data_IF_396082394407
#
_entry.id   IF_396082394407
#
_cell.length_a   1.000
_cell.length_b   1.000
_cell.length_c   1.000
_cell.angle_alpha   90.00
_cell.angle_beta   90.00
_cell.angle_gamma   90.00
#
_symmetry.space_group_name_H-M   'P 1'
#
loop_
_entity.id
_entity.type
_entity.pdbx_description
1 polymer ?
#
# COMPACT_ATOMS: atom_id res chain seq x y z
N UNK A 1 -7.36 -0.97 -3.26
CA UNK A 1 -7.56 0.08 -1.41
C UNK A 1 -6.53 0.68 -1.34
N UNK A 2 -5.11 -0.06 -1.16
CA UNK A 2 -4.04 1.18 -0.49
C UNK A 2 -4.10 2.64 -1.60
N UNK A 3 -4.03 2.59 -2.87
CA UNK A 3 -3.70 3.29 -3.44
C UNK A 3 -4.86 4.90 -3.67
N UNK A 4 -5.77 4.18 -3.27
CA UNK A 4 -7.26 4.70 -3.04
C UNK A 4 -7.19 5.87 -1.96
N UNK A 5 -6.59 5.98 -0.69
CA UNK A 5 -6.37 6.30 0.87
C UNK A 5 -5.44 7.08 0.71
N UNK A 6 -4.32 6.82 0.13
CA UNK A 6 -3.15 7.48 -0.87
C UNK A 6 -3.47 9.00 -1.33
N UNK A 7 -4.74 8.69 -2.39
CA UNK A 7 -5.06 9.78 -3.23
C UNK A 7 -5.41 10.19 -2.20
N UNK A 8 -6.60 10.00 -1.40
CA UNK A 8 -7.68 11.02 -0.97
C UNK A 8 -6.50 12.16 0.17
N UNK A 9 -5.83 11.30 1.11
CA UNK A 9 -4.85 12.07 1.66
C UNK A 9 -4.34 13.07 1.10
N UNK A 10 -4.01 12.71 -0.18
CA UNK A 10 -3.37 13.68 -1.30
C UNK A 10 -4.45 15.27 -1.70
N UNK A 11 -5.58 14.71 -2.34
CA UNK A 11 -6.59 15.59 -1.92
C UNK A 11 -7.14 16.57 -1.01
N UNK A 12 -6.97 15.79 0.14
CA UNK A 12 -7.03 16.47 1.23
C UNK A 12 -5.94 17.57 1.63
N UNK A 13 -4.86 17.28 1.75
CA UNK A 13 -3.49 18.17 2.05
C UNK A 13 -3.47 19.35 0.75
N UNK A 14 -4.34 18.92 -0.40
CA UNK A 14 -4.24 20.19 -1.00
C UNK A 14 -5.34 20.56 -0.99
N UNK A 15 -6.02 20.76 -0.67
CA UNK A 15 -7.48 21.47 0.02
C UNK A 15 -7.32 22.20 1.05
N UNK A 16 -6.29 21.90 2.62
CA UNK A 16 -5.90 22.26 3.66
C UNK A 16 -5.27 23.26 3.17
N UNK A 17 -4.28 23.13 2.30
CA UNK A 17 -3.21 23.74 1.75
C UNK A 17 -3.54 25.37 1.00
N UNK A 18 -4.86 24.90 0.18
CA UNK A 18 -5.12 26.38 -0.66
C UNK A 18 -6.42 27.15 0.79
N UNK A 19 -7.21 26.08 1.47
CA UNK A 19 -7.73 26.63 2.52
C UNK A 19 -6.63 28.12 3.16
N UNK A 20 -5.79 27.51 3.67
CA UNK A 20 -4.91 27.96 4.43
C UNK A 20 -4.15 29.13 3.27
N UNK A 21 -3.87 29.37 2.13
CA UNK A 21 -3.60 30.31 1.11
C UNK A 21 -4.79 31.25 1.17
N UNK A 22 -5.79 30.85 0.90
CA UNK A 22 -7.25 31.80 1.28
C UNK A 22 -7.31 32.35 2.39
N UNK A 23 -7.14 31.87 3.80
CA UNK A 23 -7.00 32.39 5.23
C UNK A 23 -6.04 33.30 5.53
N UNK A 24 -4.70 32.92 4.79
CA UNK A 24 -3.40 34.33 5.03
C UNK A 24 -3.92 35.37 4.13
N UNK A 25 -4.72 35.62 2.96
CA UNK A 25 -4.67 36.15 2.26
C UNK A 25 -5.99 37.08 2.94
N UNK A 26 -7.06 36.66 3.37
CA UNK A 26 -7.75 37.43 4.47
C UNK A 26 -7.12 38.30 5.44
N UNK A 27 -6.21 37.51 5.98
CA UNK A 27 -5.49 37.84 7.14
C UNK A 27 -4.73 39.56 6.56
N UNK A 28 -4.07 38.92 5.62
CA UNK A 28 -3.47 40.39 4.70
C UNK A 28 -4.07 41.84 5.12
N UNK A 29 -5.46 41.57 4.60
CA UNK A 29 -6.62 42.04 4.04
C UNK A 29 -7.30 42.76 5.34
N UNK A 30 -7.39 42.17 6.23
CA UNK A 30 -7.93 42.82 7.41
C UNK A 30 -6.50 43.44 8.52
N UNK A 31 -5.60 43.11 8.06
CA UNK A 31 -4.19 43.91 8.44
C UNK A 31 -4.25 45.60 7.66
N UNK A 32 -4.61 45.18 6.84
CA UNK A 32 -4.73 46.71 5.65
C UNK A 32 -5.99 47.71 6.29
N UNK A 33 -6.78 47.13 6.60
CA UNK A 33 -8.26 47.50 7.30
C UNK A 33 -7.77 48.26 8.32
N UNK A 34 -6.89 47.45 9.37
CA UNK A 34 -6.50 47.49 10.75
C UNK A 34 -5.97 49.28 10.98
N UNK A 35 -4.84 49.08 9.82
CA UNK A 35 -3.76 50.04 9.39
C UNK A 35 -4.49 51.05 8.96
N UNK A 36 -5.62 51.35 8.21
CA UNK A 36 -6.31 52.34 7.54
C UNK A 36 -7.69 52.78 8.07
N UNK A 37 -8.17 51.99 9.24
CA UNK A 37 -8.72 52.54 10.32
C UNK A 37 -7.85 53.13 11.46
N UNK A 38 -7.16 52.72 12.12
CA UNK A 38 -6.09 53.30 12.86
C UNK A 38 -5.53 54.50 12.29
N UNK A 39 -5.26 55.08 10.60
CA UNK A 39 -5.27 56.49 10.71
C UNK A 39 -6.31 57.54 10.48
N UNK A 40 -7.79 56.83 10.24
CA UNK A 40 -8.88 57.73 10.15
C UNK A 40 -9.70 57.80 11.57
N UNK A 41 -9.09 56.89 12.45
CA UNK A 41 -9.83 57.11 13.79
C UNK A 41 -8.38 58.62 14.74
N UNK A 42 -7.07 58.59 13.95
CA UNK A 42 -6.61 59.64 14.37
C UNK A 42 -6.91 60.84 13.88
N UNK A 43 -6.85 60.96 12.78
CA UNK A 43 -7.35 61.78 12.08
C UNK A 43 -8.65 62.64 12.09
N UNK A 44 -9.83 61.92 12.88
CA UNK A 44 -11.09 62.42 13.71
C UNK A 44 -10.80 62.45 14.76
N UNK A 45 -10.04 62.15 15.78
CA UNK A 45 -9.89 62.13 17.29
C UNK A 45 -8.90 64.15 16.72
N UNK A 46 -7.82 63.98 15.99
CA UNK A 46 -7.16 65.62 15.58
C UNK A 46 -8.05 66.95 15.46
N UNK A 47 -9.47 66.32 14.18
CA UNK A 47 -9.94 66.94 13.86
C UNK A 47 -11.17 67.58 15.12
N UNK A 48 -11.89 66.56 15.69
CA UNK A 48 -12.52 67.16 16.59
C UNK A 48 -11.83 67.79 18.20
N UNK A 49 -10.63 67.36 18.43
CA UNK A 49 -9.65 67.94 19.70
C UNK A 49 -9.37 69.77 18.69
N UNK A 50 -9.39 69.89 17.34
CA UNK A 50 -9.33 71.25 16.92
C UNK A 50 -10.71 72.10 17.00
N UNK A 51 -11.41 71.39 16.34
CA UNK A 51 -12.98 71.85 17.02
C UNK A 51 -13.32 72.49 18.37
N UNK A 52 -12.95 71.54 19.22
CA UNK A 52 -13.14 71.75 20.79
C UNK A 52 -12.13 72.51 21.09
N UNK A 53 -10.95 72.50 20.77
CA UNK A 53 -10.52 73.65 20.93
C UNK A 53 -10.94 75.37 20.68
N UNK A 54 -11.44 75.59 19.52
CA UNK A 54 -11.93 76.44 18.93
C UNK A 54 -13.21 77.12 19.61
N UNK A 55 -14.41 76.06 19.80
CA UNK A 55 -14.82 76.03 20.90
C UNK A 55 -14.71 76.82 22.34
N UNK A 56 -13.97 76.26 23.08
CA UNK A 56 -13.18 76.40 24.11
C UNK A 56 -12.93 78.48 24.01
N UNK A 57 -12.33 78.48 23.03
CA UNK A 57 -11.61 79.92 22.69
C UNK A 57 -13.06 80.44 22.51
N UNK A 58 -13.98 80.54 21.54
CA UNK A 58 -15.01 81.36 21.21
C UNK A 58 -16.02 81.21 22.63
N UNK A 59 -15.97 80.17 23.32
CA UNK A 59 -16.63 80.58 24.92
C UNK A 59 -16.06 81.44 25.98
N UNK A 60 -14.36 81.42 25.93
CA UNK A 60 -13.91 82.52 26.23
C UNK A 60 -14.19 83.79 25.76
N UNK A 61 -14.11 84.00 24.31
CA UNK A 61 -14.16 85.28 24.11
C UNK A 61 -15.71 86.16 24.53
N UNK A 62 -16.73 84.97 24.89
CA UNK A 62 -18.17 85.76 25.52
C UNK A 62 -18.07 85.67 26.24
N UNK A 63 -17.77 85.02 27.52
CA UNK A 63 -17.18 85.66 28.72
C UNK A 63 -16.63 86.82 29.00
N UNK A 64 -15.23 87.61 28.27
CA UNK A 64 -14.85 88.38 28.28
C UNK A 64 -15.87 89.60 27.79
N UNK A 65 -16.90 89.45 26.80
CA UNK A 65 -17.55 90.54 26.32
C UNK A 65 -18.59 90.15 27.09
N UNK A 66 -19.20 89.35 27.87
CA UNK A 66 -20.17 89.42 29.29
C UNK A 66 -19.38 89.83 30.40
N UNK A 67 -18.15 90.26 30.72
CA UNK A 67 -17.70 90.72 31.93
C UNK A 67 -17.60 92.60 31.18
N UNK A 68 -16.72 92.47 30.11
CA UNK A 68 -16.92 94.45 29.66
C UNK A 68 -18.15 94.97 29.98
N UNK A 69 -19.19 93.96 29.30
CA UNK A 69 -20.43 94.47 29.65
C UNK A 69 -21.17 95.02 31.19
N UNK A 70 -20.34 93.93 31.98
CA UNK A 70 -20.48 94.00 33.56
C UNK A 70 -20.39 94.96 33.72
N UNK A 71 -18.81 95.88 33.27
CA UNK A 71 -18.62 96.73 34.16
C UNK A 71 -18.48 97.87 33.85
N UNK A 72 -19.18 98.03 31.96
CA UNK A 72 -20.14 99.27 31.38
C UNK A 72 -21.41 99.21 32.71
N UNK A 73 -22.27 98.59 32.87
CA UNK A 73 -23.33 98.10 33.40
C UNK A 73 -22.93 98.71 34.87
N UNK A 74 -21.97 98.65 35.77
CA UNK A 74 -21.76 99.05 36.89
C UNK A 74 -21.42 100.62 37.26
N UNK A 75 -20.56 101.11 35.76
CA UNK A 75 -19.94 102.20 35.70
C UNK A 75 -21.71 103.18 35.73
N UNK A 76 -22.06 103.01 34.89
CA UNK A 76 -23.39 103.48 34.72
C UNK A 76 -24.94 103.24 35.81
N UNK A 77 -24.71 102.16 36.34
CA UNK A 77 -25.42 102.02 37.95
C UNK A 77 -24.80 103.10 38.99
N UNK A 78 -23.76 103.58 38.89
CA UNK A 78 -22.53 104.37 39.78
C UNK A 78 -22.98 106.01 39.49
N UNK A 79 -23.39 106.21 38.25
CA UNK A 79 -23.21 107.65 37.67
C UNK A 79 -25.04 107.51 38.17
N UNK A 80 -25.85 106.72 37.73
CA UNK A 80 -27.24 106.92 37.82
C UNK A 80 -27.30 107.34 39.51
N UNK A 81 -26.46 106.34 40.34
CA UNK A 81 -26.94 106.50 41.91
C UNK A 81 -25.96 108.06 42.28
N UNK A 82 -24.95 108.43 41.60
CA UNK A 82 -24.39 109.61 41.91
C UNK A 82 -25.67 110.81 41.46
N UNK A 83 -26.39 110.35 39.88
CA UNK A 83 -27.66 111.34 39.40
C UNK A 83 -29.13 111.60 40.44
N UNK A 84 -29.02 110.65 41.09
CA UNK A 84 -30.00 109.87 42.32
C UNK A 84 -29.66 111.18 43.05
N UNK A 85 -28.72 110.94 44.12
CA UNK A 85 -27.70 112.38 45.05
C UNK A 85 -27.96 113.24 45.11
N UNK A 86 -28.12 114.27 43.49
CA UNK A 86 -27.64 115.47 43.38
C UNK A 86 -29.84 115.85 43.19
N UNK A 87 -31.18 114.81 43.15
CA UNK A 87 -32.01 115.24 43.06
C UNK A 87 -32.62 115.58 41.88
N UNK A 88 -31.71 114.83 40.34
CA UNK A 88 -32.11 114.67 39.06
C UNK A 88 -32.45 113.96 38.33
N UNK A 89 -33.04 112.70 39.43
CA UNK A 89 -33.62 111.33 38.93
C UNK A 89 -34.41 111.01 39.77
N UNK A 90 -35.63 110.49 39.71
CA UNK A 90 -36.45 109.89 40.21
C UNK A 90 -37.01 108.36 39.44
N UNK A 91 -36.31 107.62 39.48
CA UNK A 91 -36.76 105.91 39.84
C UNK A 91 -35.94 105.15 38.87
N UNK A 92 -34.61 105.90 38.35
CA UNK A 92 -33.51 105.14 37.33
C UNK A 92 -32.94 104.29 38.33
N UNK A 93 -32.86 104.06 39.33
CA UNK A 93 -32.05 103.42 40.00
C UNK A 93 -32.36 101.55 39.88
N UNK A 94 -33.80 101.48 40.01
CA UNK A 94 -34.23 100.45 40.06
C UNK A 94 -33.94 99.07 38.75
N UNK A 95 -34.46 99.98 37.34
CA UNK A 95 -34.15 99.50 36.54
C UNK A 95 -32.44 99.79 35.91
N UNK A 96 -31.65 100.40 36.52
CA UNK A 96 -30.26 99.74 36.74
C UNK A 96 -29.53 98.62 37.38
N UNK A 97 -30.41 98.08 38.91
CA UNK A 97 -29.90 97.33 39.28
C UNK A 97 -30.44 95.98 38.79
N UNK A 98 -31.64 96.21 37.77
CA UNK A 98 -31.98 94.71 36.98
C UNK A 98 -31.30 94.60 35.68
N UNK A 99 -30.50 95.28 35.46
CA UNK A 99 -29.90 95.32 34.26
C UNK A 99 -28.29 94.69 34.90
N UNK A 100 -28.21 95.43 35.71
CA UNK A 100 -26.77 94.54 36.52
C UNK A 100 -27.05 93.10 36.68
N UNK A 101 -28.02 93.12 37.23
CA UNK A 101 -28.71 91.50 37.65
C UNK A 101 -28.84 90.43 36.74
N UNK A 102 -29.56 91.11 35.38
CA UNK A 102 -29.44 90.36 33.98
C UNK A 102 -28.31 90.38 33.28
N UNK A 103 -27.02 90.68 33.31
CA UNK A 103 -25.73 91.01 32.84
C UNK A 103 -25.10 89.89 33.67
N UNK A 104 -25.62 89.88 35.46
CA UNK A 104 -24.68 89.17 36.02
C UNK A 104 -24.81 87.39 35.60
N UNK A 105 -26.37 87.19 35.45
CA UNK A 105 -26.75 86.19 35.34
C UNK A 105 -26.36 85.87 33.67
N UNK A 106 -26.07 86.06 32.87
CA UNK A 106 -25.40 86.26 31.73
C UNK A 106 -24.09 85.63 31.64
N UNK A 107 -23.26 86.16 32.48
CA UNK A 107 -21.85 85.85 32.70
C UNK A 107 -21.77 84.53 33.49
N UNK A 108 -22.75 84.20 34.20
CA UNK A 108 -22.94 83.06 35.18
C UNK A 108 -23.01 82.61 34.21
N UNK A 109 -23.76 81.88 33.04
CA UNK A 109 -24.09 81.35 31.80
C UNK A 109 -23.23 81.08 30.91
N UNK A 110 -22.46 82.09 30.54
CA UNK A 110 -20.94 82.12 29.83
C UNK A 110 -20.03 81.32 30.75
N UNK A 111 -19.80 81.87 31.81
CA UNK A 111 -19.11 81.24 32.88
C UNK A 111 -19.19 79.88 32.59
N UNK A 112 -20.28 79.11 33.16
CA UNK A 112 -20.49 77.94 32.76
C UNK A 112 -20.41 77.07 31.31
N UNK A 113 -21.04 78.04 30.29
CA UNK A 113 -20.80 77.45 29.02
C UNK A 113 -18.94 76.81 28.68
N UNK A 114 -17.95 77.97 28.94
CA UNK A 114 -16.70 77.85 29.40
C UNK A 114 -16.24 76.66 30.34
N UNK A 115 -16.52 76.30 31.23
CA UNK A 115 -16.44 75.05 32.59
C UNK A 115 -17.12 73.73 31.35
N UNK A 116 -18.08 74.10 30.67
CA UNK A 116 -18.55 72.81 29.69
C UNK A 116 -17.66 72.60 28.53
N UNK A 117 -17.21 73.54 28.06
CA UNK A 117 -15.93 73.26 26.78
C UNK A 117 -15.04 72.52 26.73
N UNK A 118 -14.51 73.29 27.93
CA UNK A 118 -13.48 73.20 28.67
C UNK A 118 -13.03 71.59 29.29
N UNK A 119 -14.44 71.06 30.11
CA UNK A 119 -14.62 69.72 30.11
C UNK A 119 -14.68 68.97 29.13
N UNK A 120 -15.21 68.89 28.13
CA UNK A 120 -15.63 68.46 26.80
C UNK A 120 -14.32 68.35 26.74
N UNK A 121 -13.50 69.34 26.15
CA UNK A 121 -11.83 69.21 25.53
C UNK A 121 -11.03 68.13 26.65
N UNK A 122 -10.92 68.31 27.52
CA UNK A 122 -10.13 67.31 28.32
C UNK A 122 -11.07 66.01 28.30
N UNK A 123 -11.82 65.50 28.47
CA UNK A 123 -12.77 64.23 28.30
C UNK A 123 -11.43 64.18 26.72
N UNK A 124 -12.50 64.81 25.60
CA UNK A 124 -11.56 64.10 24.34
C UNK A 124 -10.47 64.00 24.38
N UNK A 125 -9.35 64.28 25.27
CA UNK A 125 -8.31 64.76 25.75
C UNK A 125 -7.28 62.89 26.14
N UNK A 126 -8.31 62.67 27.09
CA UNK A 126 -8.81 61.47 27.86
C UNK A 126 -9.08 60.43 26.90
N UNK A 127 -9.52 60.63 25.62
CA UNK A 127 -10.18 59.25 24.91
C UNK A 127 -11.92 59.08 25.25
N UNK A 128 -12.12 60.16 26.06
CA UNK A 128 -13.64 59.96 26.56
C UNK A 128 -14.10 60.92 25.26
N UNK A 129 -15.05 60.32 24.48
CA UNK A 129 -15.46 60.73 23.49
C UNK A 129 -17.60 60.75 23.61
N UNK A 130 -18.24 61.93 24.67
CA UNK A 130 -19.36 61.92 24.82
C UNK A 130 -20.26 62.97 23.88
N UNK A 131 -21.31 62.85 23.80
CA UNK A 131 -21.96 63.31 22.72
C UNK A 131 -22.41 62.87 21.61
N UNK A 132 -23.85 62.87 20.98
CA UNK A 132 -24.33 62.33 20.08
C UNK A 132 -23.68 62.78 18.64
N UNK A 133 -23.22 63.71 18.74
CA UNK A 133 -22.09 64.46 17.69
C UNK A 133 -20.89 63.69 16.93
N UNK A 134 -20.76 62.22 18.14
CA UNK A 134 -19.11 61.75 18.20
C UNK A 134 -19.46 60.18 18.37
N UNK A 135 -20.72 60.40 17.23
CA UNK A 135 -21.07 58.49 16.89
C UNK A 135 -20.07 58.00 15.83
N UNK A 136 -19.47 58.92 15.08
CA UNK A 136 -18.64 58.31 14.20
C UNK A 136 -16.87 57.69 14.82
N UNK A 137 -16.61 58.42 15.55
CA UNK A 137 -15.32 58.07 16.47
C UNK A 137 -15.84 56.50 17.26
N UNK A 138 -16.98 56.58 17.48
CA UNK A 138 -17.41 55.50 18.66
C UNK A 138 -17.65 54.19 17.53
N UNK A 139 -18.77 54.57 16.59
CA UNK A 139 -18.02 53.21 15.63
C UNK A 139 -16.76 52.57 15.08
N UNK A 140 -15.75 53.60 14.32
CA UNK A 140 -15.11 53.14 14.15
C UNK A 140 -13.70 52.64 15.14
N UNK A 141 -14.14 52.80 16.15
CA UNK A 141 -13.36 51.88 17.36
C UNK A 141 -14.04 51.10 17.61
N UNK A 142 -15.01 50.76 17.56
CA UNK A 142 -16.04 49.56 17.77
C UNK A 142 -15.49 48.56 16.66
N UNK A 143 -15.73 49.25 15.34
CA UNK A 143 -15.16 48.53 13.94
C UNK A 143 -13.35 47.95 14.15
N UNK A 144 -12.70 49.01 14.81
CA UNK A 144 -11.24 48.66 15.47
C UNK A 144 -11.55 46.96 15.74
N UNK A 145 -12.27 47.23 16.94
CA UNK A 145 -12.11 46.10 18.10
C UNK A 145 -12.45 44.49 17.17
N UNK A 146 -13.95 45.05 16.56
CA UNK A 146 -14.20 43.81 15.96
C UNK A 146 -13.00 43.25 14.82
N UNK A 147 -13.00 44.08 14.28
CA UNK A 147 -11.43 43.97 13.44
C UNK A 147 -10.45 43.07 14.03
N UNK A 148 -9.64 43.56 15.06
CA UNK A 148 -8.82 42.90 16.01
C UNK A 148 -9.37 41.39 16.63
N UNK A 149 -10.39 41.14 17.00
CA UNK A 149 -11.09 40.16 16.84
C UNK A 149 -10.72 38.98 16.08
N UNK A 150 -11.23 39.46 14.80
CA UNK A 150 -11.24 38.80 13.56
C UNK A 150 -10.07 38.32 13.21
N UNK A 151 -8.95 39.31 13.35
CA UNK A 151 -7.32 39.23 13.51
C UNK A 151 -7.08 37.86 14.48
N UNK A 152 -7.59 38.09 15.38
CA UNK A 152 -7.10 36.66 16.66
C UNK A 152 -7.34 35.55 16.29
N UNK A 153 -9.13 35.71 15.51
CA UNK A 153 -9.86 34.63 14.97
C UNK A 153 -8.91 33.92 13.80
N UNK A 154 -8.58 34.70 13.21
CA UNK A 154 -7.92 33.93 12.04
C UNK A 154 -6.49 33.19 11.87
N UNK A 155 -5.76 34.10 13.01
CA UNK A 155 -4.64 33.52 13.48
C UNK A 155 -4.69 32.51 14.52
N UNK A 156 -5.56 31.58 14.54
CA UNK A 156 -6.24 30.54 15.60
C UNK A 156 -6.42 29.43 14.24
N UNK A 157 -7.00 30.24 13.35
CA UNK A 157 -7.49 29.60 12.68
C UNK A 157 -6.31 28.91 11.27
N UNK A 158 -5.21 29.72 11.18
CA UNK A 158 -4.08 29.61 10.34
C UNK A 158 -4.05 28.65 11.24
N UNK A 159 -3.05 28.10 12.63
CA UNK A 159 -2.28 27.47 13.22
C UNK A 159 -3.62 26.13 13.45
N UNK A 160 -4.52 25.90 13.52
CA UNK A 160 -5.72 25.00 13.31
C UNK A 160 -5.28 24.13 12.23
N UNK A 161 -5.36 25.26 10.92
CA UNK A 161 -4.99 24.63 9.82
C UNK A 161 -3.46 24.04 9.55
N UNK A 162 -2.56 24.39 10.12
CA UNK A 162 -1.52 24.04 10.03
C UNK A 162 -1.11 23.01 10.85
N UNK A 163 -1.79 22.60 11.72
CA UNK A 163 -2.03 21.71 12.62
C UNK A 163 -2.52 20.50 11.79
N UNK A 164 -3.37 20.47 11.39
CA UNK A 164 -4.52 19.51 10.27
C UNK A 164 -3.55 18.69 9.13
N UNK A 165 -2.67 20.16 8.56
CA UNK A 165 -2.11 19.76 7.44
C UNK A 165 -0.81 19.03 7.84
N UNK A 166 -0.15 19.17 9.46
CA UNK A 166 0.86 18.40 9.91
C UNK A 166 0.44 16.83 10.10
N UNK A 167 -0.91 17.01 10.18
CA UNK A 167 -1.05 15.43 10.99
C UNK A 167 -2.07 14.81 9.54
N UNK A 168 -2.22 15.43 8.61
CA UNK A 168 -2.57 14.71 7.14
C UNK A 168 -1.23 14.21 6.64
N UNK A 169 -0.05 15.27 6.51
CA UNK A 169 1.07 15.01 6.01
C UNK A 169 1.77 13.69 7.06
N UNK A 170 1.71 13.71 7.91
CA UNK A 170 2.25 12.41 8.99
C UNK A 170 1.44 10.89 8.18
N UNK A 171 0.30 11.27 8.38
CA UNK A 171 -1.03 9.74 7.35
C UNK A 171 -0.33 9.83 6.37
N UNK A 172 0.24 10.49 5.53
CA UNK A 172 0.37 10.40 4.05
C UNK A 172 1.66 9.96 4.09
N UNK A 173 2.69 10.17 4.96
CA UNK A 173 4.18 9.50 4.58
C UNK A 173 3.89 8.48 5.07
N UNK A 174 3.13 8.00 6.15
CA UNK A 174 2.56 6.27 6.80
C UNK A 174 2.19 5.30 5.71
N UNK A 175 0.97 6.07 5.01
CA UNK A 175 0.47 5.43 4.12
C UNK A 175 1.39 5.14 2.69
N UNK A 176 2.11 5.95 2.44
CA UNK A 176 2.98 5.85 1.20
C UNK A 176 4.04 4.73 1.30
N UNK A 177 4.66 5.03 2.51
CA UNK A 177 5.57 3.89 3.20
C UNK A 177 4.90 2.24 2.87
N UNK A 178 3.77 2.17 3.35
CA UNK A 178 2.96 1.30 3.49
C UNK A 178 2.79 0.63 1.98
N UNK A 179 2.59 1.87 1.25
CA UNK A 179 2.22 1.25 -0.25
C UNK A 179 3.49 0.61 -1.02
N UNK A 180 4.86 1.01 -1.16
CA UNK A 180 5.70 1.18 -0.95
C UNK A 180 6.48 -0.38 -1.18
N UNK A 181 6.01 -0.87 0.09
CA UNK A 181 6.42 -1.83 1.08
C UNK A 181 5.71 -2.78 0.34
N UNK A 182 4.30 -2.64 0.14
CA UNK A 182 3.11 -3.61 -0.49
C UNK A 182 3.33 -3.69 -2.30
N UNK A 183 4.52 -2.91 -2.87
CA UNK A 183 4.35 -2.61 -3.84
C UNK A 183 5.46 -3.72 -4.22
N UNK A 184 6.91 -3.79 -3.07
CA UNK A 184 8.24 -4.39 -3.07
C UNK A 184 8.04 -5.99 -3.22
N UNK A 185 6.96 -6.33 -2.77
CA UNK A 185 6.70 -8.12 -2.51
C UNK A 185 6.50 -8.30 -3.90
N UNK A 186 7.36 -8.92 -4.17
CA UNK A 186 7.62 -9.64 -5.53
C UNK A 186 7.51 -11.34 -5.24
N UNK A 187 7.00 -11.71 -5.87
CA UNK A 187 6.54 -13.30 -5.47
C UNK A 187 7.71 -14.18 -6.02
N UNK A 188 8.39 -14.53 -6.11
CA UNK A 188 9.29 -15.42 -7.36
C UNK A 188 8.94 -16.96 -6.95
N UNK A 189 8.94 -17.43 -8.43
CA UNK A 189 9.25 -18.74 -8.19
C UNK A 189 10.05 -19.40 -7.44
N UNK A 190 10.40 -20.23 -6.77
CA UNK A 190 11.75 -21.35 -6.90
C UNK A 190 11.87 -22.09 -7.83
N UNK A 191 13.05 -21.97 -8.76
CA UNK A 191 13.68 -22.70 -9.81
C UNK A 191 13.16 -22.43 -10.90
N UNK A 192 13.49 -23.51 -12.04
CA UNK A 192 12.56 -23.07 -13.88
C UNK A 192 11.53 -23.66 -13.43
N UNK A 193 10.44 -23.07 -13.35
CA UNK A 193 8.45 -23.68 -13.15
C UNK A 193 8.24 -23.20 -14.60
N UNK A 194 7.51 -24.03 -15.26
CA UNK A 194 6.65 -23.67 -15.98
C UNK A 194 5.25 -23.16 -15.82
N UNK A 195 4.88 -22.22 -16.10
CA UNK A 195 3.23 -21.25 -16.01
C UNK A 195 2.72 -22.35 -16.06
N UNK A 196 1.38 -23.01 -16.23
CA UNK A 196 0.23 -23.61 -16.86
C UNK A 196 -0.70 -23.20 -16.35
N UNK A 197 -1.11 -22.35 -15.54
CA UNK A 197 -2.13 -21.85 -15.17
C UNK A 197 -2.31 -20.36 -14.35
N UNK A 198 -2.49 -19.30 -14.61
CA UNK A 198 -2.61 -18.31 -13.76
C UNK A 198 -3.79 -18.30 -13.09
N UNK A 199 -3.97 -18.38 -12.08
CA UNK A 199 -4.94 -18.76 -10.97
C UNK A 199 -5.90 -17.34 -10.82
N UNK A 200 -5.13 -15.99 -10.83
CA UNK A 200 -5.81 -14.73 -10.55
C UNK A 200 -5.69 -13.69 -11.80
N UNK A 201 -6.45 -13.17 -11.96
CA UNK A 201 -6.28 -12.04 -12.63
C UNK A 201 -5.53 -10.72 -12.24
N UNK A 202 -5.07 -9.77 -13.23
CA UNK A 202 -4.43 -8.29 -12.99
C UNK A 202 -5.16 -7.41 -11.94
N UNK A 203 -5.08 -7.13 -10.64
CA UNK A 203 -5.79 -6.18 -10.56
C UNK A 203 -6.86 -7.12 -9.13
N UNK A 204 -7.02 -8.34 -9.13
CA UNK A 204 -7.46 -8.98 -8.30
C UNK A 204 -6.70 -9.00 -6.72
N UNK A 205 -7.71 -8.73 -5.71
CA UNK A 205 -7.40 -8.75 -4.26
C UNK A 205 -6.94 -11.02 -3.72
N UNK A 206 -5.73 -10.77 -3.31
CA UNK A 206 -5.29 -12.03 -2.65
C UNK A 206 -4.93 -12.21 -1.56
N UNK A 207 -5.40 -13.48 -0.80
CA UNK A 207 -5.02 -13.62 0.68
C UNK A 207 -4.15 -14.33 1.08
N UNK A 208 -3.43 -14.54 2.23
CA UNK A 208 -2.55 -15.30 1.95
C UNK A 208 -2.64 -16.78 2.40
N UNK A 209 -2.43 -17.52 0.98
CA UNK A 209 -2.15 -19.11 0.98
C UNK A 209 -3.37 -19.02 -0.28
N UNK A 210 -3.80 -18.02 -1.05
CA UNK A 210 -4.39 -17.81 -2.27
C UNK A 210 -3.30 -18.69 -3.28
N UNK A 211 -3.63 -19.87 -4.05
CA UNK A 211 -2.81 -19.67 -5.31
C UNK A 211 -2.72 -19.21 -6.69
N UNK A 212 -1.75 -18.19 -6.80
CA UNK A 212 -1.22 -16.83 -7.22
C UNK A 212 -1.55 -18.09 -9.32
N UNK A 213 -0.74 -18.89 -8.75
CA UNK A 213 0.19 -19.69 -10.12
C UNK A 213 0.14 -21.06 -10.03
N UNK A 214 -0.09 -21.65 -11.29
CA UNK A 214 0.06 -23.22 -10.75
C UNK A 214 1.18 -23.55 -11.84
N UNK A 215 2.59 -24.20 -11.44
CA UNK A 215 3.45 -24.47 -12.32
C UNK A 215 3.82 -25.62 -11.90
N UNK A 216 4.65 -26.05 -13.06
CA UNK A 216 5.16 -27.44 -13.29
C UNK A 216 6.84 -27.07 -13.55
N UNK A 217 7.25 -27.81 -12.35
CA UNK A 217 9.06 -27.85 -12.20
C UNK A 217 9.85 -28.78 -13.21
N UNK A 218 10.14 -28.31 -14.18
CA UNK A 218 10.90 -28.84 -14.95
C UNK A 218 11.94 -30.02 -14.59
N UNK A 219 12.88 -29.70 -13.63
CA UNK A 219 13.70 -30.18 -13.25
C UNK A 219 13.49 -31.75 -12.80
N UNK A 220 12.49 -32.00 -12.69
CA UNK A 220 11.90 -33.68 -11.93
C UNK A 220 10.83 -33.82 -12.90
N UNK A 221 11.54 -34.90 -14.22
CA UNK A 221 11.02 -35.19 -15.19
C UNK A 221 11.01 -36.98 -15.29
N UNK A 222 9.51 -37.43 -15.58
CA UNK A 222 9.74 -38.47 -15.56
C UNK A 222 8.60 -39.23 -16.64
N UNK A 223 8.77 -40.18 -17.40
CA UNK A 223 7.73 -41.12 -18.12
C UNK A 223 6.76 -42.23 -17.86
N UNK A 224 5.52 -41.80 -17.91
CA UNK A 224 4.49 -42.90 -17.51
C UNK A 224 4.54 -43.45 -18.76
N UNK A 225 4.81 -45.03 -18.45
CA UNK A 225 4.26 -46.38 -19.97
C UNK A 225 3.71 -47.27 -19.70
N UNK A 226 2.63 -47.54 -20.24
CA UNK A 226 1.14 -48.83 -20.39
C UNK A 226 2.15 -49.93 -20.79
N UNK A 227 2.45 -51.19 -19.78
CA UNK A 227 2.69 -52.66 -20.63
C UNK A 227 2.01 -53.22 -20.10
N UNK A 228 1.70 -54.27 -20.87
CA UNK A 228 0.96 -55.94 -20.46
C UNK A 228 1.96 -56.12 -19.43
N UNK A 229 0.88 -56.78 -18.25
CA UNK A 229 1.39 -57.57 -17.04
C UNK A 229 2.99 -58.75 -17.52
N UNK A 230 2.27 -59.47 -18.90
CA UNK A 230 2.75 -60.16 -19.20
C UNK A 230 4.44 -59.98 -19.43
N UNK A 231 4.70 -58.56 -19.57
CA UNK A 231 6.17 -57.79 -19.90
C UNK A 231 6.87 -57.37 -18.46
N UNK A 232 5.91 -57.32 -17.38
CA UNK A 232 6.41 -57.03 -16.28
C UNK A 232 8.04 -57.28 -15.73
N UNK A 233 8.01 -59.09 -16.23
CA UNK A 233 9.89 -59.51 -15.85
C UNK A 233 10.49 -58.87 -17.02
N UNK A 234 10.01 -58.43 -18.00
CA UNK A 234 11.32 -57.53 -18.41
C UNK A 234 11.78 -56.37 -18.48
N UNK A 235 10.72 -55.29 -17.67
CA UNK A 235 10.28 -53.83 -17.05
C UNK A 235 10.50 -53.76 -15.45
N UNK A 236 11.58 -54.73 -14.43
CA UNK A 236 11.72 -54.47 -13.87
C UNK A 236 12.57 -53.32 -12.97
N UNK A 237 12.23 -52.89 -12.22
CA UNK A 237 12.90 -51.49 -11.47
C UNK A 237 14.66 -51.58 -11.56
N UNK A 238 15.10 -50.46 -12.32
CA UNK A 238 16.36 -50.50 -12.51
C UNK A 238 16.61 -50.95 -14.46
N UNK A 239 15.79 -51.76 -15.11
CA UNK A 239 15.67 -52.03 -16.21
C UNK A 239 16.09 -50.48 -17.88
N UNK A 240 17.04 -50.66 -18.14
CA UNK A 240 17.31 -49.53 -18.91
C UNK A 240 16.51 -49.59 -20.28
N UNK A 241 15.87 -48.39 -20.50
CA UNK A 241 14.50 -48.41 -21.96
C UNK A 241 14.84 -47.24 -22.81
N UNK A 242 14.81 -47.28 -23.83
CA UNK A 242 15.00 -46.71 -24.85
C UNK A 242 13.54 -45.43 -25.29
N UNK A 243 13.40 -44.53 -25.13
CA UNK A 243 11.99 -43.64 -25.45
C UNK A 243 12.31 -42.40 -26.74
N UNK A 244 11.63 -42.76 -27.18
CA UNK A 244 11.41 -42.02 -28.51
C UNK A 244 10.13 -41.26 -29.13
N UNK A 245 9.94 -40.08 -29.27
CA UNK A 245 8.87 -39.36 -29.51
C UNK A 245 8.72 -38.81 -30.92
N UNK A 246 7.73 -38.53 -31.89
CA UNK A 246 7.41 -37.75 -32.70
C UNK A 246 8.46 -36.40 -33.23
N UNK A 247 8.48 -35.55 -31.93
CA UNK A 247 8.72 -34.64 -31.49
C UNK A 247 10.52 -34.36 -31.39
N UNK A 248 11.55 -35.82 -30.86
CA UNK A 248 12.27 -35.29 -30.52
C UNK A 248 13.66 -35.94 -31.89
N UNK A 249 14.49 -35.43 -31.63
CA UNK A 249 15.48 -35.70 -33.00
C UNK A 249 15.64 -37.18 -33.16
N UNK A 250 16.45 -37.46 -31.37
CA UNK A 250 16.91 -38.74 -30.84
C UNK A 250 15.90 -39.22 -29.63
N UNK A 251 16.41 -40.44 -29.87
CA UNK A 251 15.85 -41.23 -28.74
C UNK A 251 16.67 -40.96 -27.72
N UNK A 252 15.90 -40.67 -26.34
CA UNK A 252 16.31 -40.57 -24.99
C UNK A 252 16.42 -42.26 -24.32
N UNK A 253 17.60 -41.82 -23.54
CA UNK A 253 17.47 -43.39 -22.38
C UNK A 253 17.00 -43.03 -21.31
N UNK A 254 16.30 -44.00 -20.61
CA UNK A 254 15.58 -44.01 -19.42
C UNK A 254 15.51 -45.18 -18.78
N UNK A 255 15.52 -45.39 -17.28
CA UNK A 255 14.82 -46.22 -16.27
C UNK A 255 14.00 -46.35 -15.89
N UNK A 256 13.49 -47.58 -15.48
CA UNK A 256 12.62 -47.98 -15.21
C UNK A 256 12.42 -47.68 -13.46
N UNK A 257 12.04 -46.63 -12.78
CA UNK A 257 12.15 -46.61 -11.25
C UNK A 257 10.84 -47.09 -10.88
N UNK A 258 9.73 -47.46 -11.26
CA UNK A 258 8.84 -47.90 -9.90
C UNK A 258 7.79 -48.81 -11.35
N UNK A 259 7.02 -49.88 -11.03
CA UNK A 259 6.02 -50.78 -11.82
C UNK A 259 4.89 -50.61 -10.53
N UNK A 260 3.65 -50.12 -11.38
CA UNK A 260 2.96 -49.92 -9.94
C UNK A 260 1.51 -50.63 -11.03
N UNK A 261 0.88 -51.87 -10.00
CA UNK A 261 -0.65 -52.23 -10.76
C UNK A 261 -1.76 -51.30 -10.35
N UNK A 262 -2.50 -51.02 -11.11
CA UNK A 262 -3.83 -49.83 -10.99
C UNK A 262 -4.17 -50.81 -9.78
N UNK A 263 -4.22 -49.90 -8.38
CA UNK A 263 -4.85 -49.49 -7.26
C UNK A 263 -5.14 -49.09 -6.51
N UNK A 264 -5.06 -47.35 -6.89
CA UNK A 264 -5.16 -46.56 -6.45
C UNK A 264 -6.01 -45.13 -7.25
N UNK A 265 -7.23 -44.95 -7.07
CA UNK A 265 -7.89 -43.63 -7.66
C UNK A 265 -7.69 -42.62 -7.65
N UNK A 266 -6.66 -42.43 -6.30
CA UNK A 266 -6.67 -41.19 -5.63
C UNK A 266 -5.00 -40.73 -5.59
N UNK A 267 -4.46 -41.12 -6.52
CA UNK A 267 -3.08 -40.36 -7.23
C UNK A 267 -3.06 -39.45 -7.91
N UNK A 268 -3.91 -39.27 -8.97
CA UNK A 268 -4.28 -38.53 -10.06
C UNK A 268 -4.38 -37.05 -10.13
N UNK A 269 -4.49 -36.35 -8.88
CA UNK A 269 -4.96 -35.06 -8.46
C UNK A 269 -3.36 -34.09 -8.31
N UNK A 270 -1.96 -34.72 -7.89
CA UNK A 270 -1.20 -34.08 -8.09
C UNK A 270 -0.32 -34.29 -9.09
N UNK A 271 -0.81 -34.59 -10.50
CA UNK A 271 0.27 -35.04 -11.65
C UNK A 271 -0.75 -33.81 -12.56
N UNK A 272 0.62 -33.11 -12.98
CA UNK A 272 0.21 -32.15 -14.56
C UNK A 272 -0.38 -32.70 -15.90
N UNK A 273 -1.18 -33.99 -15.98
CA UNK A 273 -1.56 -34.65 -16.86
C UNK A 273 -2.24 -36.08 -16.43
N UNK A 274 -3.63 -36.04 -16.82
CA UNK A 274 -4.19 -37.73 -16.26
C UNK A 274 -3.77 -38.73 -16.92
N UNK A 275 -3.35 -39.52 -16.25
CA UNK A 275 -3.32 -40.86 -17.24
C UNK A 275 -3.63 -41.61 -17.65
N UNK A 276 -3.34 -41.96 -18.88
CA UNK A 276 -4.03 -42.83 -19.80
C UNK A 276 -4.82 -43.93 -19.11
N UNK A 277 -5.83 -44.23 -19.44
CA UNK A 277 -6.91 -45.53 -19.31
C UNK A 277 -5.99 -46.69 -19.70
N UNK A 278 -5.59 -47.18 -18.15
CA UNK A 278 -5.50 -49.30 -19.02
C UNK A 278 -7.01 -50.05 -18.83
N UNK A 279 -6.37 -50.93 -19.66
CA UNK A 279 -7.54 -52.09 -19.68
C UNK A 279 -7.39 -53.09 -18.61
N UNK A 280 -8.00 -54.28 -18.99
CA UNK A 280 -7.63 -55.03 -17.83
C UNK A 280 -6.21 -56.03 -17.92
N UNK A 281 -5.53 -56.04 -17.11
CA UNK A 281 -3.83 -56.81 -17.18
C UNK A 281 -2.84 -55.83 -17.31
N UNK A 282 -2.96 -54.71 -17.22
CA UNK A 282 -1.85 -54.40 -17.75
C UNK A 282 -1.02 -53.29 -16.10
N UNK A 283 0.05 -52.71 -16.62
CA UNK A 283 0.74 -51.96 -15.21
C UNK A 283 1.15 -50.72 -15.70
N UNK A 284 1.22 -49.49 -15.05
CA UNK A 284 1.98 -48.41 -14.74
C UNK A 284 3.62 -49.07 -14.83
N UNK A 285 4.17 -48.46 -16.01
CA UNK A 285 5.88 -48.37 -15.55
C UNK A 285 6.71 -46.84 -15.61
N UNK A 286 6.72 -45.95 -14.27
CA UNK A 286 6.91 -44.97 -14.08
C UNK A 286 8.95 -45.02 -14.90
N UNK A 287 9.18 -44.26 -15.46
CA UNK A 287 10.66 -43.96 -16.08
C UNK A 287 11.35 -42.96 -16.14
N UNK A 288 12.61 -42.80 -15.14
CA UNK A 288 13.50 -41.51 -14.76
C UNK A 288 14.08 -41.57 -16.34
N UNK A 289 14.55 -40.02 -16.50
CA UNK A 289 15.60 -40.02 -17.39
C UNK A 289 16.95 -40.06 -17.27
N UNK A 290 18.01 -40.37 -17.62
CA UNK A 290 19.33 -40.21 -17.58
C UNK A 290 19.95 -39.36 -17.53
N UNK A 291 19.41 -38.57 -18.87
CA UNK A 291 19.79 -37.68 -19.61
C UNK A 291 18.58 -36.41 -20.04
N UNK A 292 18.57 -35.56 -18.43
CA UNK A 292 17.38 -34.78 -18.70
C UNK A 292 18.21 -33.33 -19.87
N UNK A 293 19.42 -33.24 -19.50
CA UNK A 293 19.96 -31.83 -20.35
C UNK A 293 19.36 -32.01 -22.06
N UNK A 294 19.59 -33.14 -22.91
CA UNK A 294 18.82 -33.57 -23.92
C UNK A 294 17.79 -32.66 -24.28
N UNK A 295 16.86 -32.99 -23.26
CA UNK A 295 15.24 -32.72 -23.50
C UNK A 295 15.29 -30.99 -23.36
N UNK A 296 16.40 -30.42 -22.39
CA UNK A 296 15.92 -28.82 -22.08
C UNK A 296 16.52 -28.19 -23.24
N UNK A 297 17.48 -28.43 -24.08
CA UNK A 297 17.77 -27.86 -25.17
C UNK A 297 17.31 -27.57 -26.41
N UNK A 298 15.76 -28.70 -26.47
CA UNK A 298 14.73 -28.70 -28.00
C UNK A 298 13.77 -27.44 -27.37
N UNK A 299 13.92 -26.59 -26.35
CA UNK A 299 13.10 -25.81 -25.79
C UNK A 299 11.48 -25.87 -25.63
N UNK A 300 11.28 -25.68 -24.32
CA UNK A 300 10.27 -25.72 -23.56
C UNK A 300 9.81 -27.30 -22.92
N UNK A 301 9.89 -27.17 -21.57
CA UNK A 301 8.90 -28.35 -20.45
C UNK A 301 7.96 -28.96 -21.30
N UNK A 302 7.75 -30.22 -22.19
CA UNK A 302 6.91 -30.52 -22.44
C UNK A 302 6.01 -31.77 -22.15
N UNK A 303 5.10 -30.74 -21.36
CA UNK A 303 4.39 -31.79 -20.78
C UNK A 303 3.15 -32.63 -21.28
N UNK A 304 2.45 -33.70 -21.26
CA UNK A 304 1.39 -34.07 -21.78
C UNK A 304 1.60 -34.87 -23.41
N UNK A 305 3.17 -35.13 -24.03
CA UNK A 305 3.16 -35.33 -25.29
C UNK A 305 3.58 -36.98 -24.95
N UNK A 306 3.33 -37.30 -26.93
CA UNK A 306 3.09 -38.96 -26.84
C UNK A 306 3.83 -39.53 -27.20
N UNK A 307 4.74 -41.10 -26.50
CA UNK A 307 6.11 -41.32 -27.12
C UNK A 307 5.77 -42.41 -27.04
N UNK A 308 6.88 -43.43 -27.33
CA UNK A 308 7.00 -45.39 -27.32
C UNK A 308 8.08 -45.35 -26.91
N UNK A 309 7.73 -46.34 -25.78
CA UNK A 309 8.96 -46.95 -24.83
C UNK A 309 9.13 -48.18 -25.50
N UNK A 310 10.34 -48.62 -25.76
CA UNK A 310 10.87 -49.77 -26.17
C UNK A 310 12.39 -50.27 -25.04
N UNK A 311 12.24 -51.54 -24.84
CA UNK A 311 13.05 -52.29 -24.03
C UNK A 311 14.42 -52.37 -24.84
N UNK A 312 15.24 -52.04 -24.20
CA UNK A 312 16.27 -53.06 -25.04
C UNK A 312 16.92 -54.40 -24.48
N UNK A 313 16.35 -55.18 -25.29
CA UNK A 313 15.92 -56.67 -24.97
C UNK A 313 17.70 -57.26 -25.08
N UNK A 314 18.28 -57.43 -23.89
CA UNK A 314 19.07 -58.19 -24.04
C UNK A 314 19.35 -59.65 -24.35
N UNK A 315 18.46 -59.64 -25.94
CA UNK A 315 18.11 -61.15 -26.27
C UNK A 315 19.43 -61.94 -26.41
N UNK A 316 19.53 -63.07 -25.48
CA UNK A 316 20.47 -64.08 -25.49
C UNK A 316 19.58 -64.31 -26.96
N UNK A 317 20.56 -64.54 -28.14
CA UNK A 317 20.21 -65.47 -29.16
C UNK A 317 20.68 -66.90 -28.69
N UNK A 318 20.42 -68.01 -28.89
CA UNK A 318 19.97 -69.31 -28.68
C UNK A 318 21.35 -69.34 -29.96
N UNK A 319 20.89 -69.02 -31.31
CA UNK A 319 21.67 -69.38 -32.20
C UNK A 319 23.39 -69.64 -31.80
N UNK A 320 23.90 -68.36 -30.71
CA UNK A 320 25.12 -68.49 -30.01
C UNK A 320 25.70 -69.63 -29.61
N UNK A 321 24.77 -69.97 -28.63
CA UNK A 321 24.92 -71.13 -27.75
C UNK A 321 24.82 -72.32 -28.30
N UNK A 322 24.18 -72.46 -29.55
CA UNK A 322 23.87 -73.63 -30.83
C UNK A 322 25.35 -73.60 -31.26
N UNK A 323 26.32 -72.42 -31.98
CA UNK A 323 27.63 -72.37 -32.51
C UNK A 323 28.60 -72.94 -31.53
N UNK A 324 28.18 -72.47 -30.25
CA UNK A 324 29.48 -72.93 -29.26
C UNK A 324 29.58 -74.44 -29.13
N UNK A 325 28.33 -75.34 -28.80
CA UNK A 325 28.00 -76.62 -28.41
C UNK A 325 28.32 -77.38 -29.58
N UNK A 326 27.78 -76.99 -31.08
CA UNK A 326 28.07 -77.80 -32.10
C UNK A 326 29.90 -77.57 -32.17
N UNK A 327 30.43 -76.90 -31.72
CA UNK A 327 31.81 -76.85 -32.23
C UNK A 327 32.77 -78.20 -31.31
N UNK A 328 32.21 -77.81 -30.20
CA UNK A 328 32.55 -79.16 -29.14
C UNK A 328 32.40 -80.45 -29.15
N UNK A 329 31.02 -80.38 -30.20
CA UNK A 329 31.01 -81.72 -30.33
C UNK A 329 31.64 -82.55 -31.91
N UNK A 330 32.26 -81.22 -32.33
CA UNK A 330 33.08 -82.13 -33.42
C UNK A 330 34.51 -82.24 -33.40
N UNK A 331 35.10 -82.30 -32.56
CA UNK A 331 36.72 -81.96 -32.33
C UNK A 331 37.12 -83.02 -31.44
N UNK A 332 36.35 -84.04 -31.31
CA UNK A 332 36.89 -85.81 -30.45
C UNK A 332 36.15 -86.86 -30.24
N UNK A 333 36.51 -87.93 -31.09
CA UNK A 333 35.86 -89.21 -30.89
C UNK A 333 37.08 -89.67 -30.17
N UNK A 334 36.24 -90.21 -29.30
CA UNK A 334 36.81 -91.22 -28.19
C UNK A 334 38.51 -92.21 -28.13
N UNK A 335 38.72 -92.32 -26.79
CA UNK A 335 38.55 -93.01 -25.91
C UNK A 335 38.09 -93.07 -24.64
N UNK A 336 37.39 -93.15 -24.18
CA UNK A 336 36.81 -93.59 -22.90
C UNK A 336 37.21 -94.22 -21.63
N UNK A 337 37.87 -93.19 -20.59
CA UNK A 337 37.68 -94.32 -19.16
C UNK A 337 38.84 -93.07 -18.43
N UNK A 338 37.90 -92.30 -17.69
CA UNK A 338 37.78 -91.50 -16.30
C UNK A 338 36.63 -91.46 -15.74
N UNK A 339 36.65 -91.53 -14.37
CA UNK A 339 36.19 -90.75 -13.25
C UNK A 339 34.64 -90.99 -12.74
N UNK A 340 33.92 -91.90 -12.53
CA UNK A 340 32.79 -91.74 -11.88
C UNK A 340 33.17 -91.48 -10.38
N UNK A 341 32.89 -90.20 -9.80
CA UNK A 341 33.19 -90.31 -8.60
C UNK A 341 32.23 -88.33 -8.56
N UNK A 342 31.31 -88.42 -7.88
CA UNK A 342 30.47 -86.74 -7.54
C UNK A 342 28.81 -87.07 -8.05
N UNK A 343 28.73 -87.89 -8.42
CA UNK A 343 27.02 -88.26 -8.78
C UNK A 343 26.08 -89.61 -8.49
N UNK A 344 26.35 -89.69 -7.24
CA UNK A 344 25.29 -90.78 -6.45
C UNK A 344 25.05 -90.29 -5.21
N UNK A 345 24.06 -89.45 -5.57
CA UNK A 345 23.32 -89.44 -4.11
C UNK A 345 22.20 -88.09 -4.37
N UNK A 346 21.13 -88.66 -5.42
CA UNK A 346 19.77 -88.23 -5.52
C UNK A 346 19.19 -89.18 -6.67
N UNK A 347 19.62 -90.46 -7.17
CA UNK A 347 18.53 -91.31 -8.07
C UNK A 347 18.69 -92.60 -7.83
N UNK A 348 17.27 -92.69 -6.84
CA UNK A 348 16.59 -93.87 -6.53
C UNK A 348 16.34 -94.64 -7.41
N UNK A 349 16.51 -95.76 -8.17
CA UNK A 349 16.05 -96.57 -8.32
C UNK A 349 14.97 -96.70 -9.98
N UNK A 350 15.35 -96.70 -11.07
CA UNK A 350 15.08 -97.62 -12.57
C UNK A 350 15.28 -97.13 -13.69
N UNK A 351 15.87 -98.13 -14.65
CA UNK A 351 16.52 -97.85 -15.73
C UNK A 351 15.42 -98.65 -16.62
N UNK A 352 14.41 -98.11 -16.95
CA UNK A 352 13.40 -97.97 -18.35
C UNK A 352 12.84 -97.18 -18.64
N UNK A 353 13.45 -95.58 -18.73
CA UNK A 353 12.65 -94.36 -19.10
C UNK A 353 13.22 -93.05 -19.56
N UNK A 354 14.69 -93.67 -19.84
CA UNK A 354 15.81 -93.06 -20.60
C UNK A 354 15.64 -93.24 -22.20
N UNK A 355 14.79 -94.04 -22.65
CA UNK A 355 14.76 -94.02 -24.31
C UNK A 355 13.12 -93.28 -24.39
N UNK A 356 12.34 -92.85 -23.80
CA UNK A 356 11.04 -92.29 -24.05
C UNK A 356 11.14 -91.04 -24.34
N UNK A 357 12.15 -90.52 -23.40
CA UNK A 357 12.25 -88.69 -23.03
C UNK A 357 13.36 -88.28 -24.55
N UNK A 358 14.34 -89.06 -25.00
CA UNK A 358 14.55 -88.83 -26.30
C UNK A 358 14.08 -88.58 -27.64
N UNK A 359 12.75 -89.76 -27.72
CA UNK A 359 11.51 -89.26 -28.87
C UNK A 359 10.68 -88.45 -28.54
N UNK A 360 10.78 -88.04 -27.41
CA UNK A 360 9.64 -86.98 -27.24
C UNK A 360 9.97 -84.90 -26.96
N UNK A 361 11.58 -85.31 -27.17
CA UNK A 361 12.33 -84.37 -27.34
C UNK A 361 12.30 -83.24 -28.46
N UNK A 362 12.51 -84.70 -29.50
CA UNK A 362 12.32 -84.05 -30.91
C UNK A 362 11.24 -83.55 -31.48
N UNK A 363 10.11 -84.01 -30.75
CA UNK A 363 8.77 -83.87 -31.48
C UNK A 363 8.44 -81.97 -30.89
N UNK A 364 8.95 -81.95 -29.70
CA UNK A 364 8.62 -80.11 -29.38
C UNK A 364 9.50 -78.69 -30.30
N UNK A 365 10.37 -79.72 -30.91
CA UNK A 365 11.47 -78.69 -31.68
C UNK A 365 10.61 -78.01 -32.91
N UNK A 366 9.95 -78.46 -33.36
CA UNK A 366 9.13 -77.92 -34.72
C UNK A 366 8.28 -76.85 -34.32
N UNK A 367 8.00 -76.50 -33.32
CA UNK A 367 7.11 -75.76 -33.07
C UNK A 367 7.04 -74.32 -32.48
N UNK A 368 8.63 -73.88 -32.84
CA UNK A 368 8.97 -72.59 -32.15
C UNK A 368 9.28 -72.31 -33.83
N UNK A 369 8.81 -71.46 -34.27
CA UNK A 369 8.88 -70.55 -35.32
C UNK A 369 7.82 -69.40 -35.53
N UNK A 370 7.33 -68.33 -35.05
CA UNK A 370 6.39 -67.49 -35.23
C UNK A 370 6.69 -66.58 -33.99
N UNK A 371 6.91 -65.13 -33.99
CA UNK A 371 6.62 -63.95 -32.89
C UNK A 371 7.50 -63.34 -32.86
N UNK A 372 7.96 -62.44 -33.03
CA UNK A 372 8.71 -60.71 -32.98
C UNK A 372 8.34 -60.12 -31.76
N UNK A 373 9.20 -59.27 -31.78
CA UNK A 373 9.34 -58.17 -31.06
C UNK A 373 7.91 -57.14 -30.87
N UNK A 374 7.31 -57.19 -29.27
CA UNK A 374 6.81 -56.03 -28.95
C UNK A 374 7.27 -54.31 -28.75
N UNK A 375 6.78 -53.66 -29.91
CA UNK A 375 6.47 -52.42 -30.13
C UNK A 375 5.24 -52.10 -29.82
N UNK A 376 5.06 -51.06 -28.52
CA UNK A 376 3.63 -50.67 -28.25
C UNK A 376 3.81 -49.12 -28.34
N UNK A 377 3.19 -48.51 -28.68
CA UNK A 377 2.86 -46.56 -28.69
C UNK A 377 2.20 -46.49 -27.40
N UNK A 378 2.87 -45.48 -26.36
CA UNK A 378 2.03 -44.96 -24.90
C UNK A 378 2.77 -43.47 -24.80
N UNK A 379 2.24 -42.67 -24.29
CA UNK A 379 2.52 -41.68 -23.52
C UNK A 379 3.50 -41.27 -22.61
N UNK A 380 3.89 -40.26 -22.44
CA UNK A 380 4.78 -39.54 -21.95
C UNK A 380 4.29 -38.37 -20.44
N UNK A 381 4.62 -38.72 -19.32
CA UNK A 381 4.90 -37.15 -18.13
C UNK A 381 3.77 -37.46 -17.35
N UNK A 382 3.70 -37.95 -16.23
CA UNK A 382 3.81 -36.83 -14.63
C UNK A 382 4.46 -36.37 -13.93
N UNK A 383 3.91 -35.41 -13.83
CA UNK A 383 5.13 -34.10 -13.41
C UNK A 383 4.34 -34.13 -12.08
N UNK A 384 5.09 -33.74 -10.85
CA UNK A 384 4.01 -33.11 -9.60
C UNK A 384 4.10 -31.59 -9.65
N UNK A 385 2.54 -31.27 -9.74
CA UNK A 385 2.72 -29.86 -9.53
C UNK A 385 3.15 -29.12 -7.99
N UNK A 386 4.08 -28.10 -8.45
CA UNK A 386 4.40 -27.24 -7.40
C UNK A 386 3.84 -25.98 -6.98
N UNK A 387 2.60 -25.94 -5.99
CA UNK A 387 2.34 -24.37 -5.86
C UNK A 387 2.96 -23.73 -5.48
N UNK A 388 2.91 -22.40 -6.11
CA UNK A 388 3.59 -21.00 -5.56
C UNK A 388 2.12 -20.50 -4.66
N UNK A 389 2.81 -21.01 -3.53
CA UNK A 389 1.71 -19.96 -2.57
C UNK A 389 2.22 -18.64 -1.95
N UNK A 390 1.49 -17.68 -1.61
CA UNK A 390 2.11 -16.53 -0.82
C UNK A 390 2.50 -16.81 0.50
N UNK A 391 4.02 -17.35 0.71
CA UNK A 391 4.31 -17.02 2.23
C UNK A 391 4.39 -15.25 2.29
N UNK A 392 3.58 -15.41 3.04
CA UNK A 392 3.09 -13.69 3.91
C UNK A 392 4.08 -14.42 5.30
N UNK A 393 5.42 -13.82 5.22
CA UNK A 393 5.97 -14.01 6.72
C UNK A 393 4.75 -13.22 7.76
N UNK A 394 4.54 -13.85 8.30
CA UNK A 394 3.67 -13.11 10.17
C UNK A 394 4.87 -12.80 10.73
N UNK A 395 5.21 -11.68 10.51
CA UNK A 395 6.29 -11.21 11.81
C UNK A 395 4.86 -10.46 12.85
N UNK A 396 4.61 -11.62 14.10
CA UNK A 396 4.02 -11.13 15.50
C UNK A 396 5.04 -9.95 16.10
N UNK A 397 3.70 -9.20 16.55
CA UNK A 397 5.06 -8.04 17.62
C UNK A 397 4.90 -8.81 19.02
N UNK A 398 5.76 -8.58 19.41
CA UNK A 398 5.78 -8.36 20.79
C UNK A 398 6.28 -9.48 21.88
N UNK A 399 7.73 -9.70 21.85
CA UNK A 399 7.91 -10.60 23.52
C UNK A 399 9.01 -10.00 23.87
N UNK A 400 9.21 -8.84 24.76
CA UNK A 400 10.16 -8.58 25.72
C UNK A 400 11.12 -9.58 26.60
N UNK A 401 11.98 -9.81 26.03
CA UNK A 401 13.41 -10.06 26.84
C UNK A 401 14.51 -9.19 27.19
N UNK A 402 14.00 -8.82 28.50
CA UNK A 402 15.21 -7.78 28.82
C UNK A 402 16.36 -8.52 29.56
N UNK A 403 17.45 -8.85 29.00
CA UNK A 403 19.27 -9.12 29.45
C UNK A 403 20.00 -7.55 29.91
N UNK A 404 19.83 -7.50 30.88
CA UNK A 404 21.34 -7.09 31.75
C UNK A 404 22.06 -7.71 31.86
N UNK A 405 23.65 -7.46 31.17
CA UNK A 405 24.73 -8.54 31.81
C UNK A 405 26.03 -7.30 31.08
N UNK A 406 26.93 -6.26 31.42
CA UNK A 406 28.11 -6.69 32.49
C UNK A 406 29.05 -6.97 31.70
N UNK A 407 29.76 -5.93 32.24
CA UNK A 407 31.56 -5.61 31.99
C UNK A 407 32.44 -6.32 31.07
N UNK A 408 33.27 -6.25 30.22
CA UNK A 408 34.53 -5.00 30.48
C UNK A 408 35.94 -5.97 30.42
N UNK A 409 36.51 -5.63 29.21
CA UNK A 409 38.01 -5.50 28.94
C UNK A 409 38.60 -4.77 28.11
#
# INVERSE_FOLDING_TARGET
MGREKLIELDVRSSELRNDLLSTRAELAQVLEIERRLGVLIREQKDALTLQLRAAVESAKARLQETEAQIAISREDGVRAQTLLSRGMLGGTLVKSNKMIEAVTSLRDLAAAELAAATQRLDAARSGIFLGSDNGQINSLLIEMRENQNRLAALHAEIDVLKGKLTDVSTLREAERLRVTQLEDQQIAANGEVLVTRVGVSQGAAVSAGDTLAQGVDCGRSFVVAIFPERSAGMLAAGKPVTISSIDWAEPVKGVVSNLVPRTTTAEDVSYAVPFPPTERRELYAYIELIDDDAITESGACSVGRWVTVSVDGEGISTDRLIAEAGRLLREGTHHATVGYEGAIELAGAVPEAAQSYIDLAWSQATLAADRTATTTHLWLRGIFTTEASANVAAEEPGRSSRVISSRGG
#
